data_IF_548068858281
#
_entry.id   IF_548068858281
#
_cell.length_a   1.000
_cell.length_b   1.000
_cell.length_c   1.000
_cell.angle_alpha   90.00
_cell.angle_beta   90.00
_cell.angle_gamma   90.00
#
_symmetry.space_group_name_H-M   'P 1'
#
loop_
_entity.id
_entity.type
_entity.pdbx_description
1 polymer ?
#
# COMPACT_ATOMS: atom_id res chain seq x y z
N UNK A 1 -4.62 14.86 0.97
CA UNK A 1 -5.76 14.25 0.97
C UNK A 1 -6.60 13.93 -0.14
N UNK A 2 -6.85 14.83 -0.92
CA UNK A 2 -7.82 15.39 -1.82
C UNK A 2 -7.50 14.84 -3.34
N UNK A 3 -5.98 15.47 -3.32
CA UNK A 3 -5.13 15.58 -4.46
C UNK A 3 -4.90 14.11 -4.39
N UNK A 4 -4.98 13.36 -3.82
CA UNK A 4 -4.19 11.82 -3.46
C UNK A 4 -5.22 10.90 -3.94
N UNK A 5 -6.65 11.23 -3.74
CA UNK A 5 -7.55 10.66 -3.95
C UNK A 5 -7.74 10.66 -5.67
N UNK A 6 -7.81 12.29 -6.16
CA UNK A 6 -7.63 12.89 -7.23
C UNK A 6 -6.70 11.83 -8.26
N UNK A 7 -5.31 11.86 -8.16
CA UNK A 7 -4.66 11.10 -8.56
C UNK A 7 -4.70 9.41 -8.50
N UNK A 8 -5.42 9.09 -7.45
CA UNK A 8 -5.60 7.66 -7.08
C UNK A 8 -6.76 7.03 -8.84
N UNK A 9 -7.66 8.19 -8.92
CA UNK A 9 -9.08 8.09 -9.86
C UNK A 9 -8.42 8.18 -10.65
N UNK A 10 -7.60 9.17 -11.50
CA UNK A 10 -6.59 9.01 -12.98
C UNK A 10 -5.68 7.90 -13.13
N UNK A 11 -5.20 6.99 -12.01
CA UNK A 11 -4.65 6.29 -12.49
C UNK A 11 -5.71 5.07 -12.57
N UNK A 12 -6.45 4.70 -11.53
CA UNK A 12 -7.03 3.53 -11.89
C UNK A 12 -8.51 3.37 -13.02
N UNK A 13 -8.72 4.76 -13.02
CA UNK A 13 -9.81 4.71 -13.91
C UNK A 13 -11.47 3.93 -14.04
N UNK A 14 -12.26 3.89 -13.26
CA UNK A 14 -12.66 2.80 -13.16
C UNK A 14 -14.03 2.65 -13.94
N UNK A 15 -14.08 2.08 -14.25
CA UNK A 15 -14.67 1.33 -15.52
C UNK A 15 -16.94 0.93 -15.07
N UNK A 16 -17.11 2.18 -14.93
CA UNK A 16 -18.77 1.52 -14.54
C UNK A 16 -19.87 0.69 -14.83
N UNK A 17 -19.73 0.72 -16.47
CA UNK A 17 -20.35 0.02 -17.46
C UNK A 17 -20.45 -1.43 -16.76
N UNK A 18 -19.48 -1.93 -16.85
CA UNK A 18 -19.46 -3.29 -16.42
C UNK A 18 -19.33 -4.01 -15.21
N UNK A 19 -19.66 -3.92 -13.60
CA UNK A 19 -19.48 -3.91 -12.44
C UNK A 19 -19.51 -5.29 -12.32
N UNK A 20 -17.95 -6.06 -12.21
CA UNK A 20 -18.16 -7.52 -12.01
C UNK A 20 -18.33 -7.64 -10.50
N UNK A 21 -18.85 -9.35 -10.37
CA UNK A 21 -18.70 -9.78 -8.63
C UNK A 21 -17.15 -9.20 -8.21
N UNK A 22 -16.13 -9.33 -8.88
CA UNK A 22 -14.81 -9.28 -8.79
C UNK A 22 -14.72 -7.73 -8.27
N UNK A 23 -15.54 -6.69 -8.74
CA UNK A 23 -14.92 -5.51 -8.04
C UNK A 23 -15.78 -4.80 -7.11
N UNK A 24 -17.21 -5.69 -7.07
CA UNK A 24 -17.55 -6.06 -5.06
C UNK A 24 -16.28 -6.17 -4.53
N UNK A 25 -16.53 -7.52 -4.57
CA UNK A 25 -15.61 -8.41 -3.70
C UNK A 25 -14.33 -7.34 -3.28
N UNK A 26 -13.72 -6.32 -4.34
CA UNK A 26 -12.59 -6.25 -4.17
C UNK A 26 -13.00 -4.30 -3.58
N UNK A 27 -13.42 -4.00 -3.33
CA UNK A 27 -14.58 -2.95 -2.68
C UNK A 27 -14.78 -3.55 -1.07
N UNK A 28 -15.36 -4.38 -1.02
CA UNK A 28 -15.69 -4.94 0.38
C UNK A 28 -14.38 -5.03 0.87
N UNK A 29 -13.26 -5.56 0.45
CA UNK A 29 -11.96 -5.88 0.99
C UNK A 29 -11.10 -4.77 1.12
N UNK A 30 -11.27 -3.40 0.50
CA UNK A 30 -10.80 -2.67 0.68
C UNK A 30 -11.11 -1.93 2.52
N UNK A 31 -12.37 -2.04 2.15
CA UNK A 31 -13.24 -1.61 3.51
C UNK A 31 -12.74 -2.12 4.66
N UNK A 32 -12.92 -3.85 4.62
CA UNK A 32 -12.32 -4.68 5.93
C UNK A 32 -11.10 -4.02 6.31
N UNK A 33 -9.69 -4.08 5.15
CA UNK A 33 -8.71 -3.71 5.59
C UNK A 33 -8.44 -2.47 6.29
N UNK A 34 -9.29 -1.35 6.18
CA UNK A 34 -9.08 -0.14 6.55
C UNK A 34 -9.07 -0.58 8.13
N UNK A 35 -9.96 -1.17 8.15
CA UNK A 35 -10.62 -1.58 9.99
C UNK A 35 -9.53 -2.04 10.27
N UNK A 36 -9.13 -3.25 9.66
CA UNK A 36 -8.24 -3.87 10.23
C UNK A 36 -6.55 -3.15 10.30
N UNK A 37 -6.30 -2.52 9.48
CA UNK A 37 -5.51 -1.58 10.17
C UNK A 37 -5.64 -0.32 11.17
N UNK A 38 -6.96 0.26 11.44
CA UNK A 38 -6.87 0.77 12.19
C UNK A 38 -6.65 0.10 13.78
N UNK A 39 -7.48 -1.39 13.84
CA UNK A 39 -7.21 -2.22 14.45
C UNK A 39 -6.08 -2.70 15.04
N UNK A 40 -5.19 -2.96 13.81
CA UNK A 40 -3.48 -3.15 13.88
C UNK A 40 -2.73 -1.96 14.32
N UNK A 41 -3.00 -1.27 14.02
CA UNK A 41 -2.84 0.34 14.49
C UNK A 41 -2.98 0.36 16.15
N UNK A 42 -3.84 0.48 16.98
CA UNK A 42 -4.07 0.12 18.20
C UNK A 42 -3.32 -0.59 18.85
N UNK A 43 -3.45 -1.99 18.48
CA UNK A 43 -2.75 -3.28 18.43
C UNK A 43 -0.86 -3.39 19.03
N UNK A 44 -0.92 -2.04 18.13
CA UNK A 44 0.83 -1.82 17.57
C UNK A 44 1.18 -1.08 18.85
N UNK A 45 0.72 -0.14 19.92
CA UNK A 45 0.62 0.52 20.94
C UNK A 45 1.26 -0.70 22.30
N UNK A 46 0.39 -1.85 22.62
CA UNK A 46 0.34 -2.76 23.13
C UNK A 46 1.03 -3.95 23.61
N UNK A 47 1.31 -4.18 21.79
CA UNK A 47 2.12 -5.66 21.96
C UNK A 47 3.10 -5.28 21.22
N UNK A 48 4.00 -6.04 20.95
CA UNK A 48 5.43 -6.23 20.74
C UNK A 48 5.48 -6.45 19.00
N UNK A 49 5.97 -5.78 18.20
CA UNK A 49 5.97 -5.74 16.89
C UNK A 49 6.23 -7.50 16.09
N UNK A 50 6.61 -8.01 17.12
CA UNK A 50 6.91 -9.54 16.57
C UNK A 50 6.09 -10.17 16.56
N UNK A 51 5.06 -10.25 17.66
CA UNK A 51 3.82 -10.94 17.72
C UNK A 51 3.07 -10.74 16.98
N UNK A 52 2.85 -8.88 16.75
CA UNK A 52 1.74 -9.12 15.64
C UNK A 52 1.65 -9.78 14.17
N UNK A 53 3.25 -9.57 14.24
CA UNK A 53 3.51 -9.98 12.44
C UNK A 53 3.21 -11.68 12.32
N UNK A 54 3.45 -12.58 13.43
CA UNK A 54 3.63 -13.65 13.87
C UNK A 54 2.24 -14.03 13.83
N UNK A 55 1.25 -13.21 14.56
CA UNK A 55 -0.35 -13.95 14.52
C UNK A 55 -1.17 -13.27 13.39
N UNK A 56 -0.51 -12.55 12.64
CA UNK A 56 -0.99 -11.66 11.00
C UNK A 56 -0.96 -12.93 10.39
N UNK A 57 0.74 -13.30 10.36
CA UNK A 57 1.14 -14.44 8.98
C UNK A 57 0.58 -15.44 9.22
N UNK A 58 0.36 -16.07 10.32
CA UNK A 58 -0.02 -17.51 11.25
C UNK A 58 -1.50 -17.82 10.42
N UNK A 59 -2.68 -16.56 11.25
CA UNK A 59 -3.81 -16.58 10.82
C UNK A 59 -3.91 -16.54 9.53
N UNK A 60 -3.13 -15.45 9.02
CA UNK A 60 -3.34 -15.46 7.33
C UNK A 60 -3.10 -16.39 6.29
N UNK A 61 -1.48 -16.94 7.08
CA UNK A 61 -1.84 -18.37 6.41
C UNK A 61 -3.10 -19.70 6.40
N UNK A 62 -3.27 -19.75 7.52
CA UNK A 62 -4.21 -20.85 7.42
C UNK A 62 -5.77 -20.51 7.09
N UNK A 63 -6.37 -18.98 6.87
CA UNK A 63 -7.19 -18.86 6.74
C UNK A 63 -7.13 -18.97 4.87
N UNK A 64 -5.95 -18.75 4.29
CA UNK A 64 -5.53 -18.75 2.96
C UNK A 64 -5.38 -20.11 2.77
N UNK A 65 -4.48 -21.24 3.67
CA UNK A 65 -4.92 -22.65 3.54
C UNK A 65 -6.20 -23.20 3.56
N UNK A 66 -7.22 -22.76 4.18
CA UNK A 66 -8.46 -23.17 4.04
C UNK A 66 -9.23 -22.97 2.50
N UNK A 67 -8.99 -21.43 2.24
CA UNK A 67 -9.81 -21.10 1.03
C UNK A 67 -9.40 -21.62 -0.39
N UNK A 68 -8.25 -22.35 -0.17
CA UNK A 68 -7.27 -23.31 -1.83
C UNK A 68 -7.93 -24.94 -1.28
N UNK A 69 -8.26 -25.65 -0.37
CA UNK A 69 -8.10 -26.61 0.08
C UNK A 69 -9.40 -27.24 -0.98
N UNK A 70 -10.59 -26.57 -1.20
CA UNK A 70 -11.54 -26.78 -2.69
C UNK A 70 -10.66 -27.04 -3.49
N UNK A 71 -9.88 -26.31 -4.29
CA UNK A 71 -9.54 -26.21 -5.60
C UNK A 71 -7.95 -26.36 -5.61
N UNK A 72 -7.31 -27.34 -4.56
CA UNK A 72 -6.00 -27.19 -4.63
C UNK A 72 -5.29 -27.99 -6.66
N UNK A 73 -5.19 -27.38 -6.44
CA UNK A 73 -3.63 -27.25 -7.95
C UNK A 73 -2.77 -27.62 -7.74
N UNK A 74 -1.85 -28.55 -8.19
CA UNK A 74 -0.26 -28.79 -7.85
C UNK A 74 0.02 -28.10 -9.18
N UNK A 75 1.06 -26.72 -8.61
CA UNK A 75 1.85 -26.14 -9.65
C UNK A 75 3.18 -26.88 -9.78
N UNK A 76 3.48 -26.38 -11.20
CA UNK A 76 5.07 -26.76 -11.50
C UNK A 76 5.80 -26.54 -10.75
N UNK A 77 6.99 -27.08 -10.94
CA UNK A 77 8.18 -26.70 -9.84
C UNK A 77 8.59 -25.14 -10.57
N UNK A 78 8.95 -24.74 -11.33
CA UNK A 78 8.94 -22.94 -11.59
C UNK A 78 8.20 -22.44 -10.72
N UNK A 79 7.05 -22.37 -10.83
CA UNK A 79 6.00 -21.71 -10.25
C UNK A 79 5.88 -21.27 -9.06
N UNK A 80 6.05 -22.98 -8.01
CA UNK A 80 6.71 -22.59 -6.66
C UNK A 80 7.97 -22.11 -6.21
N UNK A 81 9.05 -22.25 -7.05
CA UNK A 81 9.92 -21.27 -6.74
C UNK A 81 9.63 -19.78 -6.91
N UNK A 82 8.91 -19.29 -8.01
CA UNK A 82 8.36 -18.01 -7.66
C UNK A 82 7.23 -17.60 -6.72
N UNK A 83 6.52 -18.33 -6.60
CA UNK A 83 5.65 -18.39 -4.95
C UNK A 83 6.28 -18.25 -3.87
N UNK A 84 7.60 -18.88 -3.61
CA UNK A 84 8.23 -19.30 -2.22
C UNK A 84 9.17 -17.66 -2.57
N UNK A 85 9.24 -17.19 -3.24
CA UNK A 85 9.92 -15.83 -3.67
C UNK A 85 9.37 -14.74 -3.16
N UNK A 86 8.44 -14.55 -3.70
CA UNK A 86 7.13 -13.56 -3.51
C UNK A 86 6.81 -13.83 -1.99
N UNK A 87 6.49 -15.00 -1.82
CA UNK A 87 5.80 -15.42 -0.22
C UNK A 87 7.35 -14.20 0.82
N UNK A 88 8.44 -14.84 0.45
CA UNK A 88 9.81 -14.10 1.07
C UNK A 88 9.70 -12.53 1.32
N UNK A 89 9.44 -12.63 -0.13
CA UNK A 89 9.56 -10.86 0.00
C UNK A 89 8.56 -9.93 0.73
N UNK A 90 7.08 -11.01 0.23
CA UNK A 90 5.73 -10.58 1.18
C UNK A 90 6.00 -10.38 2.44
N UNK A 91 6.45 -11.52 3.04
CA UNK A 91 6.63 -11.29 4.36
C UNK A 91 7.83 -10.55 5.19
N UNK A 92 9.12 -10.18 4.31
CA UNK A 92 9.97 -9.01 4.80
C UNK A 92 9.17 -7.45 4.70
N UNK A 93 8.36 -7.27 3.49
CA UNK A 93 8.12 -6.48 3.28
C UNK A 93 6.84 -5.65 4.49
N UNK A 94 5.98 -6.92 5.02
CA UNK A 94 5.08 -7.05 5.94
C UNK A 94 5.89 -6.72 7.26
N UNK A 95 6.94 -7.21 7.63
CA UNK A 95 7.96 -6.73 8.79
C UNK A 95 8.04 -5.22 8.65
N UNK A 96 8.98 -5.14 7.56
CA UNK A 96 9.13 -3.42 7.78
C UNK A 96 7.87 -2.27 7.55
N UNK A 97 6.67 -2.55 7.03
CA UNK A 97 5.77 -2.04 7.38
C UNK A 97 5.33 -2.05 8.89
N UNK A 98 5.37 -3.04 9.51
CA UNK A 98 4.68 -3.14 10.45
C UNK A 98 5.98 -2.47 11.83
N UNK A 99 6.98 -2.69 11.68
CA UNK A 99 7.95 -2.43 12.76
C UNK A 99 8.30 -0.60 11.77
N UNK A 100 8.28 -0.09 10.62
CA UNK A 100 8.47 1.51 10.61
C UNK A 100 7.30 2.13 11.06
N UNK A 101 5.96 1.61 11.00
CA UNK A 101 4.69 2.45 10.94
C UNK A 101 4.57 2.13 12.99
N UNK A 102 5.52 1.70 13.52
CA UNK A 102 5.62 1.85 15.02
C UNK A 102 6.31 2.88 15.05
N UNK A 103 7.54 3.46 15.16
CA UNK A 103 8.15 4.65 14.85
C UNK A 103 8.16 5.80 14.84
N UNK A 104 6.79 6.35 13.65
CA UNK A 104 6.66 7.43 12.83
C UNK A 104 5.48 7.86 13.21
N UNK A 105 5.10 9.55 13.38
CA UNK A 105 4.47 9.52 13.87
C UNK A 105 2.67 9.53 12.35
N UNK A 106 1.58 9.82 12.82
CA UNK A 106 0.54 9.73 11.99
C UNK A 106 1.08 10.27 10.42
N UNK A 107 1.02 11.34 10.35
CA UNK A 107 1.59 12.41 9.46
C UNK A 107 2.49 11.79 8.36
N UNK A 108 3.30 11.08 9.41
CA UNK A 108 4.60 10.48 8.10
C UNK A 108 4.31 9.06 7.21
N UNK A 109 3.38 8.51 8.64
CA UNK A 109 3.02 7.30 8.13
C UNK A 109 1.89 7.05 7.48
N UNK A 110 0.83 8.27 6.73
CA UNK A 110 0.22 8.43 5.24
C UNK A 110 1.06 8.92 4.77
N UNK A 111 2.03 9.61 4.38
CA UNK A 111 3.18 9.71 3.51
C UNK A 111 3.92 8.51 3.39
N UNK A 112 4.35 7.32 3.93
CA UNK A 112 5.00 6.89 3.38
C UNK A 112 3.33 5.64 3.11
N UNK A 113 2.31 5.60 3.42
CA UNK A 113 1.47 4.98 2.73
C UNK A 113 1.26 5.48 1.14
N UNK A 114 1.09 6.71 0.59
CA UNK A 114 0.97 7.67 -0.39
C UNK A 114 2.03 7.03 -1.50
N UNK A 115 3.92 7.21 -0.90
CA UNK A 115 4.82 6.62 -1.78
C UNK A 115 4.69 5.62 -2.02
N UNK A 116 4.05 4.11 -1.78
CA UNK A 116 4.39 3.11 -2.03
C UNK A 116 3.10 2.79 -3.76
N UNK A 117 2.56 3.91 -3.77
CA UNK A 117 1.53 4.17 -5.07
C UNK A 117 2.75 4.39 -6.05
N UNK A 118 3.57 5.21 -5.84
CA UNK A 118 4.45 5.45 -6.72
C UNK A 118 5.68 4.45 -6.94
N UNK A 119 6.35 4.12 -5.91
CA UNK A 119 7.12 2.87 -6.31
C UNK A 119 6.59 1.45 -7.00
N UNK A 120 5.61 1.45 -6.91
CA UNK A 120 4.47 0.72 -7.25
C UNK A 120 4.37 0.65 -8.86
N UNK A 121 4.34 2.09 -9.46
CA UNK A 121 4.08 2.57 -10.54
C UNK A 121 5.46 2.25 -11.72
N UNK A 122 6.36 2.88 -10.92
CA UNK A 122 8.03 2.70 -11.48
C UNK A 122 8.62 1.17 -10.90
N UNK A 123 8.35 0.33 -10.67
CA UNK A 123 8.45 -1.16 -10.21
C UNK A 123 7.65 -1.78 -11.38
N UNK A 124 6.26 -1.60 -11.76
CA UNK A 124 5.76 -1.78 -13.12
C UNK A 124 6.05 -1.83 -14.18
N UNK A 125 6.21 -0.27 -14.66
CA UNK A 125 7.34 -0.18 -15.32
C UNK A 125 8.22 -0.57 -15.86
N UNK A 126 8.91 -0.67 -14.85
CA UNK A 126 10.76 -1.29 -15.06
C UNK A 126 10.53 -2.79 -15.13
N UNK A 127 10.18 -3.58 -14.48
CA UNK A 127 10.01 -4.92 -14.67
C UNK A 127 9.00 -5.39 -14.98
N UNK A 128 7.85 -4.95 -15.65
CA UNK A 128 7.05 -5.76 -15.87
C UNK A 128 6.25 -4.85 -17.25
N UNK A 129 7.07 -3.94 -17.83
CA UNK A 129 7.03 -3.23 -19.10
C UNK A 129 5.57 -2.97 -19.18
N UNK A 130 5.21 -2.47 -17.91
CA UNK A 130 3.52 -2.17 -18.02
C UNK A 130 3.18 -0.53 -18.84
N UNK A 131 2.27 -0.57 -19.55
CA UNK A 131 2.12 1.07 -20.55
C UNK A 131 2.11 2.13 -19.93
N UNK A 132 2.95 3.32 -19.44
CA UNK A 132 3.30 4.31 -19.37
C UNK A 132 1.57 5.10 -20.15
N UNK A 133 0.78 5.06 -19.90
CA UNK A 133 -0.31 6.55 -20.40
C UNK A 133 -0.11 7.03 -19.54
N UNK A 134 -0.56 8.55 -20.67
CA UNK A 134 -0.54 9.96 -20.26
C UNK A 134 -1.07 10.03 -18.76
N UNK A 135 -2.35 9.76 -18.00
CA UNK A 135 -3.25 9.68 -17.20
C UNK A 135 -2.37 8.87 -15.72
N UNK A 136 -1.22 7.66 -16.03
CA UNK A 136 -0.98 7.39 -15.02
C UNK A 136 0.22 8.38 -14.53
N UNK A 137 0.67 8.94 -15.32
CA UNK A 137 1.83 9.96 -15.39
C UNK A 137 1.43 11.25 -14.68
N UNK A 138 -0.02 11.89 -15.06
CA UNK A 138 -0.52 13.16 -14.10
C UNK A 138 -0.90 12.67 -12.93
N UNK A 139 -1.66 11.29 -12.77
CA UNK A 139 -1.85 10.94 -11.17
C UNK A 139 -0.88 10.64 -10.08
N UNK A 140 0.19 10.19 -11.27
CA UNK A 140 1.75 9.98 -10.16
C UNK A 140 2.23 11.36 -9.84
N UNK A 141 2.14 12.81 -10.68
CA UNK A 141 2.47 13.59 -10.34
C UNK A 141 1.48 14.58 -9.44
N UNK A 142 0.39 14.60 -9.37
CA UNK A 142 -1.02 14.63 -7.84
C UNK A 142 -0.54 14.19 -6.82
N UNK A 143 -0.38 12.59 -6.75
CA UNK A 143 0.06 12.16 -5.47
C UNK A 143 1.32 12.78 -5.59
N UNK A 144 2.30 13.13 -6.11
CA UNK A 144 3.88 13.60 -5.34
C UNK A 144 3.24 14.94 -5.10
N UNK A 145 2.93 15.59 -5.48
CA UNK A 145 2.14 16.98 -5.36
C UNK A 145 1.87 16.69 -3.80
N UNK A 146 0.88 16.20 -3.45
CA UNK A 146 0.06 15.81 -2.19
C UNK A 146 0.83 15.18 -1.28
N UNK A 147 2.06 14.23 -1.51
CA UNK A 147 3.40 14.26 -0.86
C UNK A 147 4.10 15.24 -0.26
N UNK A 148 4.74 16.08 -1.18
CA UNK A 148 5.70 16.86 -0.91
C UNK A 148 4.76 18.23 0.13
N UNK A 149 3.17 18.44 -0.05
CA UNK A 149 2.40 19.33 0.86
C UNK A 149 2.20 18.70 2.01
N UNK A 150 1.58 17.50 2.25
CA UNK A 150 1.72 17.06 3.79
C UNK A 150 3.07 16.32 4.15
N UNK A 151 4.24 16.29 3.43
CA UNK A 151 5.02 16.25 4.61
C UNK A 151 6.18 17.32 5.19
N UNK A 152 5.24 18.98 4.74
CA UNK A 152 5.38 20.36 6.26
C UNK A 152 6.74 20.59 5.38
N UNK A 153 7.10 20.16 4.05
CA UNK A 153 8.34 20.94 3.13
C UNK A 153 7.68 22.28 3.29
N UNK A 154 7.10 22.79 2.55
CA UNK A 154 6.40 23.54 2.11
C UNK A 154 6.20 24.81 3.35
N UNK A 155 5.37 24.07 4.47
CA UNK A 155 5.38 25.02 5.76
C UNK A 155 6.88 25.64 6.39
N UNK A 156 7.68 24.42 6.30
CA UNK A 156 8.98 25.30 6.60
C UNK A 156 9.93 25.88 5.78
N UNK A 157 9.61 25.71 4.40
CA UNK A 157 9.78 26.35 3.17
C UNK A 157 9.57 27.61 3.30
N UNK A 158 8.07 28.28 3.62
CA UNK A 158 7.63 29.56 3.75
C UNK A 158 7.95 30.02 5.10
N UNK A 159 8.06 29.24 6.43
CA UNK A 159 8.54 29.73 7.21
C UNK A 159 10.12 30.66 7.56
N UNK A 160 10.95 29.60 6.84
CA UNK A 160 12.39 30.05 6.27
C UNK A 160 12.43 31.26 5.54
N UNK A 161 11.53 31.59 4.92
CA UNK A 161 11.30 32.89 4.05
C UNK A 161 11.44 33.74 4.45
N UNK A 162 9.89 33.83 5.69
CA UNK A 162 9.54 34.74 6.60
C UNK A 162 10.87 34.89 7.62
N UNK A 163 11.59 34.28 7.96
CA UNK A 163 12.65 34.54 8.74
C UNK A 163 14.01 35.27 8.67
N UNK A 164 13.98 35.36 6.87
CA UNK A 164 15.19 35.93 6.39
C UNK A 164 14.44 37.18 5.93
N UNK A 165 13.45 38.14 6.00
CA UNK A 165 12.46 38.89 5.93
C UNK A 165 12.49 39.92 7.44
N UNK A 166 13.06 39.32 8.28
CA UNK A 166 13.22 40.01 9.16
C UNK A 166 14.70 39.89 9.60
#
# INVERSE_FOLDING_TARGET
MILTIVGYYLIVVPDFHNINIGDLVALISGIIAAFGFCALREARKYVKSYLIIFYLMFIGSLISFIIILPNLVIPQLIVVFYMLMSGLMGVLGQIFITMGYRYIDSAKGSLVSASRIIFGVILGVSIFSDLLTFRIVLGGILILISLVGVSGILDRYMNNRLKKSF
#
